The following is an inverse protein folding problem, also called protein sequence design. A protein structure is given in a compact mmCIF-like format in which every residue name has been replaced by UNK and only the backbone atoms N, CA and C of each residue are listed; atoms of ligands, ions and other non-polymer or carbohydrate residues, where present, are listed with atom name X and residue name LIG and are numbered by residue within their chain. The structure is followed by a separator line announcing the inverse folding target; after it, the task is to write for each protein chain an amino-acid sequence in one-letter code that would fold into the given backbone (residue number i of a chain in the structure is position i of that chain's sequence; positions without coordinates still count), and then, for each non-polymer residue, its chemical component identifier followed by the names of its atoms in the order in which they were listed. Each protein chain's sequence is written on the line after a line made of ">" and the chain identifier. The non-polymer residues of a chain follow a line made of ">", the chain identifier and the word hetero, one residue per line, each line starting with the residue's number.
data_IF_408324023678
#
_entry.id   IF_408324023678
#
_cell.length_a   1.000
_cell.length_b   1.000
_cell.length_c   1.000
_cell.angle_alpha   90.00
_cell.angle_beta   90.00
_cell.angle_gamma   90.00
#
_symmetry.space_group_name_H-M   'P 1'
#
loop_
_entity.id
_entity.type
_entity.pdbx_description
1 polymer ?
#
# COMPACT_ATOMS: atom_id res chain seq x y z
N UNK A 1 -5.32 -2.60 -4.08
CA UNK A 1 -4.32 -3.46 -3.41
C UNK A 1 -4.53 -4.78 -2.24
N UNK A 2 -5.30 -4.75 -1.15
CA UNK A 2 -5.25 -5.98 -0.50
C UNK A 2 -6.05 -7.13 -1.87
N UNK A 3 -7.01 -6.89 -2.44
CA UNK A 3 -7.45 -7.80 -3.34
C UNK A 3 -6.57 -8.39 -4.39
N UNK A 4 -5.28 -7.76 -4.50
CA UNK A 4 -4.24 -7.98 -4.79
C UNK A 4 -3.35 -9.02 -4.37
N UNK A 5 -3.33 -8.72 -2.73
CA UNK A 5 -2.30 -9.21 -2.35
C UNK A 5 -3.02 -10.54 -1.66
N UNK A 6 -3.78 -9.69 0.01
CA UNK A 6 -4.14 -10.52 0.38
C UNK A 6 -5.22 -12.18 0.16
N UNK A 7 -5.79 -11.17 -0.32
CA UNK A 7 -7.39 -11.73 -0.60
C UNK A 7 -6.85 -12.06 -2.45
N UNK A 8 -5.67 -12.67 -2.80
CA UNK A 8 -5.44 -12.91 -4.39
C UNK A 8 -5.80 -13.72 -5.36
N UNK A 9 -7.04 -14.74 -3.88
CA UNK A 9 -7.61 -15.89 -4.99
C UNK A 9 -9.07 -15.60 -4.84
N UNK A 10 -9.09 -14.61 -4.56
CA UNK A 10 -10.85 -13.93 -5.22
C UNK A 10 -10.84 -12.91 -6.27
N UNK A 11 -9.96 -12.50 -6.88
CA UNK A 11 -9.84 -11.65 -8.24
C UNK A 11 -8.81 -11.58 -9.28
N UNK A 12 -10.02 -11.69 -10.33
CA UNK A 12 -9.09 -12.17 -11.80
C UNK A 12 -8.05 -10.58 -11.77
N UNK A 13 -8.08 -9.83 -11.37
CA UNK A 13 -7.63 -8.44 -11.82
C UNK A 13 -7.63 -7.57 -10.55
N UNK A 14 -6.35 -6.59 -10.15
CA UNK A 14 -6.86 -5.75 -9.51
C UNK A 14 -6.22 -4.27 -10.19
N UNK A 15 -6.80 -2.78 -9.42
CA UNK A 15 -6.27 -1.49 -10.02
C UNK A 15 -5.99 -1.02 -8.58
N UNK A 16 -4.91 -0.59 -8.34
CA UNK A 16 -4.80 0.48 -6.79
C UNK A 16 -4.84 1.86 -7.65
N UNK A 17 -5.54 2.70 -7.30
CA UNK A 17 -5.28 4.35 -7.43
C UNK A 17 -5.42 5.04 -6.06
N UNK A 18 -3.99 5.99 -6.25
CA UNK A 18 -3.87 6.54 -4.92
C UNK A 18 -3.49 5.52 -3.29
N UNK A 19 -3.22 4.44 -3.67
CA UNK A 19 -3.53 3.61 -2.24
C UNK A 19 -2.12 3.42 -0.89
N UNK A 20 -2.74 3.65 -0.23
CA UNK A 20 -1.70 3.47 0.93
C UNK A 20 -1.42 1.34 0.65
N UNK A 21 -0.37 1.30 1.19
CA UNK A 21 0.54 0.19 0.61
C UNK A 21 1.10 -0.19 2.32
N UNK A 22 1.32 0.87 2.80
CA UNK A 22 2.38 0.27 4.18
C UNK A 22 1.83 1.51 5.26
N UNK A 23 0.75 1.31 6.07
CA UNK A 23 0.47 1.83 7.53
C UNK A 23 1.50 2.38 8.14
N UNK A 24 2.34 2.10 8.02
CA UNK A 24 4.07 2.29 8.79
C UNK A 24 4.70 3.28 8.55
N UNK A 25 5.16 3.16 7.21
CA UNK A 25 6.02 3.93 6.42
C UNK A 25 4.76 5.64 6.44
N UNK A 26 3.59 5.13 5.60
CA UNK A 26 2.77 6.10 5.71
C UNK A 26 2.89 7.61 6.80
N UNK A 27 2.86 6.69 8.20
CA UNK A 27 2.95 7.49 9.18
C UNK A 27 4.05 9.21 8.76
N UNK A 28 5.19 8.74 8.31
CA UNK A 28 6.75 9.35 8.44
C UNK A 28 6.20 10.06 7.10
N UNK A 29 5.33 9.77 6.13
CA UNK A 29 5.46 10.21 4.84
C UNK A 29 4.04 11.65 4.22
N UNK A 30 2.93 11.02 5.12
CA UNK A 30 1.35 11.77 4.70
C UNK A 30 1.58 13.57 5.66
N UNK A 31 1.06 14.28 4.34
CA UNK A 31 0.59 15.56 5.65
C UNK A 31 0.18 15.73 6.49
N UNK A 32 -0.66 14.36 6.84
CA UNK A 32 -1.84 14.10 8.15
C UNK A 32 -1.34 13.56 8.88
N UNK A 33 -0.46 13.80 9.58
CA UNK A 33 0.33 12.23 10.24
C UNK A 33 -0.73 11.64 11.58
N UNK A 34 -1.54 12.69 11.87
CA UNK A 34 -2.58 12.25 12.86
C UNK A 34 -3.78 11.96 12.56
N UNK A 35 -3.73 11.83 11.30
CA UNK A 35 -4.81 10.97 11.13
C UNK A 35 -5.92 10.09 11.30
N UNK A 36 -4.65 8.77 11.56
CA UNK A 36 -5.10 7.05 11.86
C UNK A 36 -5.25 7.07 12.97
N UNK A 37 -4.63 8.29 14.24
CA UNK A 37 -5.41 8.17 15.43
C UNK A 37 -6.69 9.13 16.08
N UNK A 38 -6.70 10.30 14.81
CA UNK A 38 -8.40 10.96 15.23
C UNK A 38 -9.25 10.40 14.62
N UNK A 39 -9.69 9.49 13.40
CA UNK A 39 -10.30 9.39 12.60
C UNK A 39 -10.43 7.74 12.92
N UNK A 40 -9.36 6.98 13.04
CA UNK A 40 -9.12 5.68 12.04
C UNK A 40 -8.76 4.61 13.52
N UNK A 41 -8.03 4.02 13.31
CA UNK A 41 -7.18 3.07 13.87
C UNK A 41 -7.20 3.60 15.58
N UNK A 42 -7.42 5.07 16.11
CA UNK A 42 -7.01 5.43 17.42
C UNK A 42 -5.89 4.68 18.64
N UNK A 43 -4.58 4.52 17.90
CA UNK A 43 -3.16 4.38 18.00
C UNK A 43 -2.56 4.61 16.79
N UNK A 44 -1.42 5.09 17.50
CA UNK A 44 -0.13 5.38 16.91
C UNK A 44 0.57 3.94 16.42
N UNK A 45 1.55 4.06 15.25
CA UNK A 45 2.01 2.91 14.46
C UNK A 45 3.21 2.22 15.68
N UNK A 46 4.16 2.92 16.45
CA UNK A 46 4.44 2.09 17.63
C UNK A 46 3.96 1.78 18.80
N UNK A 47 2.84 1.86 18.86
CA UNK A 47 1.69 1.44 19.78
C UNK A 47 1.58 0.16 19.71
N UNK A 48 1.35 0.04 18.48
CA UNK A 48 0.32 -1.57 17.75
C UNK A 48 1.39 -2.10 16.51
N UNK A 49 2.72 -1.90 16.17
CA UNK A 49 3.32 -1.77 14.90
C UNK A 49 2.92 -3.20 14.29
N UNK A 50 2.76 -4.97 14.76
CA UNK A 50 2.61 -5.79 13.98
C UNK A 50 1.59 -5.82 13.65
N UNK A 51 0.13 -5.09 14.18
CA UNK A 51 -1.03 -5.07 13.62
C UNK A 51 -0.97 -3.90 12.68
N UNK A 52 -0.72 -3.08 12.11
CA UNK A 52 0.00 -1.82 11.07
C UNK A 52 0.20 -2.90 10.11
N UNK A 53 1.26 -3.61 10.40
CA UNK A 53 2.03 -4.57 9.69
C UNK A 53 1.58 -5.12 8.54
N UNK A 54 0.53 -6.04 9.43
CA UNK A 54 -0.46 -7.17 8.96
C UNK A 54 -1.30 -6.73 7.89
N UNK A 55 -1.87 -5.21 8.68
CA UNK A 55 -3.09 -4.56 7.85
C UNK A 55 -2.77 -3.88 6.51
N UNK A 56 -1.13 -4.07 6.03
CA UNK A 56 -0.76 -3.44 5.43
C UNK A 56 -0.48 -4.34 3.79
N UNK A 57 -1.26 -3.85 2.59
CA UNK A 57 -0.83 -4.72 1.29
C UNK A 57 0.20 -5.33 1.31
N UNK A 58 1.57 -4.72 1.42
CA UNK A 58 3.02 -4.74 1.60
C UNK A 58 3.36 -6.19 2.49
N UNK A 59 2.77 -6.40 3.00
CA UNK A 59 3.33 -7.58 4.16
C UNK A 59 2.84 -8.95 3.31
N UNK A 60 1.93 -8.83 2.37
CA UNK A 60 1.48 -9.94 1.69
C UNK A 60 1.70 -10.23 0.39
N UNK A 61 2.72 -9.12 -0.08
CA UNK A 61 2.81 -9.30 -1.82
C UNK A 61 3.71 -10.33 -2.00
N UNK A 62 4.63 -11.16 -1.39
CA UNK A 62 5.32 -12.54 -1.83
C UNK A 62 3.84 -13.50 -2.18
N UNK A 63 3.01 -13.66 -1.96
CA UNK A 63 1.68 -14.79 -2.12
C UNK A 63 0.79 -14.07 -3.29
N UNK A 64 1.23 -12.87 -3.74
CA UNK A 64 0.36 -12.19 -4.85
C UNK A 64 0.09 -13.62 -6.24
N UNK A 65 -1.13 -13.18 -6.75
CA UNK A 65 -1.46 -14.26 -7.88
C UNK A 65 -1.89 -12.93 -8.97
N UNK A 66 -2.77 -12.13 -8.19
CA UNK A 66 -3.48 -11.31 -9.02
C UNK A 66 -2.72 -10.58 -9.71
N UNK A 67 -3.00 -10.27 -11.01
CA UNK A 67 -2.11 -8.96 -12.07
C UNK A 67 -2.50 -7.54 -10.89
N UNK A 68 -1.76 -7.19 -10.36
CA UNK A 68 -2.18 -5.46 -10.36
C UNK A 68 -1.39 -4.25 -10.97
N UNK A 69 -2.26 -3.39 -11.44
CA UNK A 69 -2.01 -2.05 -12.28
C UNK A 69 -2.01 -1.04 -10.73
N UNK A 70 -0.59 -0.26 -10.76
CA UNK A 70 -0.94 1.08 -9.64
C UNK A 70 -0.80 1.96 -10.57
N UNK A 71 -1.58 3.25 -9.81
CA UNK A 71 -1.51 4.30 -10.67
C UNK A 71 -1.84 5.53 -9.37
N UNK A 72 -1.06 6.02 -9.61
CA UNK A 72 -0.45 7.21 -8.36
C UNK A 72 -0.48 8.47 -9.18
N UNK A 73 -0.93 9.85 -8.40
CA UNK A 73 0.04 11.14 -8.71
C UNK A 73 1.59 11.20 -8.60
N UNK A 74 1.73 11.73 -9.01
CA UNK A 74 3.76 12.16 -8.83
C UNK A 74 3.99 13.24 -7.95
N UNK A 75 3.18 13.76 -7.19
CA UNK A 75 3.19 14.83 -6.54
C UNK A 75 2.04 14.58 -5.27
N UNK A 76 1.57 13.70 -5.74
CA UNK A 76 0.56 13.84 -4.59
C UNK A 76 1.21 13.85 -2.77
N UNK A 77 0.64 14.75 -1.86
CA UNK A 77 1.73 15.12 -1.14
C UNK A 77 0.42 14.41 0.62
N UNK A 78 -0.81 13.81 -0.18
CA UNK A 78 -1.26 13.18 1.29
C UNK A 78 -1.33 11.16 1.46
N UNK A 79 -1.48 11.05 0.38
CA UNK A 79 -0.49 9.55 -0.12
C UNK A 79 0.65 9.71 -0.47
N UNK A 80 2.02 9.69 -0.18
CA UNK A 80 3.25 10.35 -0.81
C UNK A 80 3.52 8.63 -1.85
N UNK A 81 3.79 9.05 -2.97
CA UNK A 81 4.36 8.07 -4.00
C UNK A 81 5.04 6.86 -3.68
N UNK A 82 6.17 7.18 -2.43
CA UNK A 82 6.45 6.31 -1.76
C UNK A 82 5.81 4.97 -1.53
N UNK A 83 4.37 5.01 -1.13
CA UNK A 83 3.70 3.94 -0.96
C UNK A 83 3.43 3.23 -2.33
N UNK A 84 3.21 3.92 -3.60
CA UNK A 84 3.50 2.70 -4.84
C UNK A 84 4.42 2.44 -5.37
N UNK A 85 5.73 3.36 -4.66
CA UNK A 85 7.31 2.55 -4.98
C UNK A 85 7.36 1.68 -4.09
N UNK A 86 6.90 1.22 -3.30
CA UNK A 86 7.39 -0.33 -1.82
C UNK A 86 6.49 -1.06 -2.50
N UNK A 87 5.37 -1.10 -2.65
CA UNK A 87 4.56 -2.27 -3.12
C UNK A 87 5.25 -2.33 -4.52
N UNK A 88 4.97 -2.01 -5.81
CA UNK A 88 5.82 -2.06 -6.96
C UNK A 88 7.10 -2.75 -6.79
N UNK A 89 8.15 -2.12 -5.71
CA UNK A 89 9.11 -2.97 -5.59
C UNK A 89 9.24 -4.84 -4.97
N UNK A 90 8.31 -4.57 -4.14
CA UNK A 90 8.85 -5.39 -3.09
C UNK A 90 6.97 -6.56 -3.86
N UNK A 91 6.74 -6.43 -5.16
CA UNK A 91 5.97 -7.56 -6.20
C UNK A 91 6.98 -7.36 -7.19
N UNK A 92 7.59 -6.61 -7.89
CA UNK A 92 8.58 -7.19 -8.64
C UNK A 92 9.90 -7.58 -8.44
N UNK A 93 10.36 -7.77 -7.81
CA UNK A 93 11.75 -8.35 -7.03
C UNK A 93 11.27 -9.59 -6.70
N UNK A 94 10.03 -10.03 -6.29
CA UNK A 94 9.28 -11.66 -6.32
C UNK A 94 8.46 -12.47 -7.68
N UNK A 95 9.05 -11.24 -8.46
CA UNK A 95 8.29 -11.81 -10.16
C UNK A 95 7.03 -11.94 -10.17
N UNK A 96 5.97 -10.78 -9.31
CA UNK A 96 4.67 -10.68 -9.52
C UNK A 96 4.50 -9.84 -10.80
N UNK A 97 2.74 -10.14 -11.19
CA UNK A 97 2.67 -9.22 -12.78
C UNK A 97 2.03 -8.22 -11.68
N UNK A 98 2.97 -7.07 -11.75
CA UNK A 98 2.86 -5.81 -11.53
C UNK A 98 2.98 -4.74 -12.31
N UNK A 99 2.20 -3.64 -12.48
CA UNK A 99 2.35 -2.39 -13.49
C UNK A 99 2.34 -0.99 -12.77
N UNK A 100 3.12 -0.04 -12.52
CA UNK A 100 2.95 1.11 -11.94
C UNK A 100 2.75 2.37 -13.34
N UNK A 101 2.31 2.88 -12.82
CA UNK A 101 2.37 4.13 -13.57
C UNK A 101 1.60 5.43 -12.93
N UNK A 102 2.66 6.74 -12.96
CA UNK A 102 2.61 7.92 -12.47
C UNK A 102 1.78 8.97 -13.22
N UNK A 103 0.85 9.77 -12.93
CA UNK A 103 0.10 11.14 -13.11
C UNK A 103 0.53 12.45 -12.86
N UNK A 104 0.95 12.90 -14.27
CA UNK A 104 1.33 14.40 -13.50
C UNK A 104 0.64 14.94 -12.64
#
# INVERSE_FOLDING_TARGET
>A
AWGATKLTEHFAASVMFVGVTNQLSKFGTTDISNEMFLVHARSYPWQKWQWYLERSPIYWAGQSKTPLLIMHGKDDPRVHPAQSMELYRYMKVQDKDVRLVYYP
#
